data_IF_070926015822
#
_entry.id   IF_070926015822
#
_cell.length_a   1.000
_cell.length_b   1.000
_cell.length_c   1.000
_cell.angle_alpha   90.00
_cell.angle_beta   90.00
_cell.angle_gamma   90.00
#
_symmetry.space_group_name_H-M   'P 1'
#
loop_
_entity.id
_entity.type
_entity.pdbx_description
1 polymer ?
#
# COMPACT_ATOMS: atom_id res chain seq x y z
N UNK A 1 23.77 -3.14 -57.77
CA UNK A 1 23.82 -1.97 -57.07
C UNK A 1 22.01 -2.36 -56.86
N UNK A 2 21.31 -3.06 -55.54
CA UNK A 2 19.47 -2.44 -55.66
C UNK A 2 19.23 -3.55 -54.43
N UNK A 3 20.16 -3.65 -53.77
CA UNK A 3 19.52 -4.28 -51.94
C UNK A 3 19.19 -3.44 -51.10
N UNK A 4 18.68 -2.19 -51.39
CA UNK A 4 18.28 -1.30 -50.51
C UNK A 4 17.58 0.41 -51.23
N UNK A 5 16.63 -0.35 -52.20
CA UNK A 5 15.55 0.28 -53.06
C UNK A 5 14.10 -0.19 -52.54
N UNK A 6 13.43 0.47 -51.51
CA UNK A 6 12.04 0.52 -50.98
C UNK A 6 11.17 0.54 -52.13
N UNK A 7 10.62 -0.66 -52.34
CA UNK A 7 9.96 -1.05 -53.24
C UNK A 7 8.11 -0.39 -53.64
N UNK A 8 7.74 -0.60 -52.20
CA UNK A 8 6.44 0.28 -51.68
C UNK A 8 6.41 1.58 -50.60
N UNK A 9 5.93 2.38 -50.69
CA UNK A 9 5.69 3.35 -50.06
C UNK A 9 4.71 2.43 -48.93
N UNK A 10 4.54 3.07 -47.38
CA UNK A 10 3.84 2.54 -46.85
C UNK A 10 3.83 1.18 -45.96
N UNK A 11 3.56 1.03 -44.80
CA UNK A 11 3.36 -0.49 -44.03
C UNK A 11 2.15 -0.93 -44.66
N UNK A 12 2.62 -2.07 -45.61
CA UNK A 12 1.73 -3.15 -46.27
C UNK A 12 1.71 -4.27 -45.47
N UNK A 13 1.77 -4.15 -43.94
CA UNK A 13 1.31 -5.07 -42.91
C UNK A 13 -0.31 -5.55 -42.88
N UNK A 14 -0.55 -6.30 -43.49
CA UNK A 14 -2.53 -7.17 -43.95
C UNK A 14 -3.13 -7.23 -42.20
N UNK A 15 -3.58 -6.43 -41.80
CA UNK A 15 -4.53 -6.56 -40.44
C UNK A 15 -4.00 -7.76 -39.77
N UNK A 16 -3.88 -8.89 -40.51
CA UNK A 16 -4.00 -10.23 -39.96
C UNK A 16 -2.62 -11.00 -39.01
N UNK A 17 -1.85 -9.87 -40.11
CA UNK A 17 -0.57 -9.98 -39.46
C UNK A 17 0.22 -8.93 -38.15
N UNK A 18 -0.87 -7.84 -38.14
CA UNK A 18 -0.60 -7.07 -36.57
C UNK A 18 -0.56 -7.54 -35.69
N UNK A 19 0.48 -8.39 -35.26
CA UNK A 19 0.80 -8.23 -33.52
C UNK A 19 0.09 -7.20 -32.45
N UNK A 20 -0.41 -7.77 -31.67
CA UNK A 20 -1.23 -7.05 -30.80
C UNK A 20 0.14 -6.32 -29.87
N UNK A 21 -0.13 -5.16 -30.07
CA UNK A 21 0.87 -4.91 -28.66
C UNK A 21 0.66 -5.45 -26.97
N UNK A 22 1.61 -6.02 -26.83
CA UNK A 22 1.37 -6.20 -25.55
C UNK A 22 0.46 -5.21 -24.50
N UNK A 23 -0.03 -4.79 -23.93
CA UNK A 23 -0.80 -4.09 -23.03
C UNK A 23 -0.18 -4.40 -21.46
N UNK A 24 0.49 -3.14 -21.32
CA UNK A 24 1.09 -2.58 -20.24
C UNK A 24 2.82 -2.99 -19.84
N UNK A 25 3.03 -1.98 -21.31
CA UNK A 25 4.65 -1.61 -21.65
C UNK A 25 4.81 0.18 -21.04
N UNK A 26 3.65 0.54 -21.04
CA UNK A 26 3.50 2.19 -21.08
C UNK A 26 2.75 2.14 -19.91
N UNK A 27 3.92 3.14 -18.84
CA UNK A 27 2.89 3.83 -17.96
C UNK A 27 2.93 5.60 -18.25
N UNK A 28 1.62 5.90 -17.70
CA UNK A 28 1.33 7.53 -17.98
C UNK A 28 0.61 7.78 -16.49
N UNK A 29 1.98 8.94 -16.30
CA UNK A 29 1.65 9.74 -15.02
C UNK A 29 0.30 10.40 -14.81
N UNK A 30 -0.69 10.06 -13.75
CA UNK A 30 -1.51 10.74 -13.56
C UNK A 30 -1.36 12.11 -13.39
N UNK A 31 -0.55 12.61 -12.77
CA UNK A 31 -0.49 13.99 -12.30
C UNK A 31 0.41 14.93 -13.74
N UNK A 32 1.24 14.97 -14.47
CA UNK A 32 2.12 16.00 -15.15
C UNK A 32 1.63 14.70 -16.68
N UNK A 33 1.39 13.99 -16.97
CA UNK A 33 0.72 13.19 -18.40
C UNK A 33 2.01 12.80 -18.69
N UNK A 34 3.28 12.82 -17.92
CA UNK A 34 4.18 11.82 -19.18
C UNK A 34 4.43 10.70 -19.14
N UNK A 35 4.68 10.35 -20.29
CA UNK A 35 4.50 8.33 -21.05
C UNK A 35 5.88 8.01 -20.50
N UNK A 36 6.06 7.01 -19.60
CA UNK A 36 7.20 6.08 -19.76
C UNK A 36 7.02 4.62 -19.37
N UNK A 37 7.92 3.78 -20.06
CA UNK A 37 8.08 2.44 -19.94
C UNK A 37 7.77 1.61 -19.07
N UNK A 38 6.90 0.93 -18.71
CA UNK A 38 6.63 0.31 -17.01
C UNK A 38 7.99 -0.08 -16.92
N UNK A 39 9.15 -0.70 -17.24
CA UNK A 39 10.16 -0.95 -17.02
C UNK A 39 10.95 0.03 -16.41
N UNK A 40 10.96 1.26 -16.90
CA UNK A 40 11.76 2.54 -16.46
C UNK A 40 10.73 3.00 -15.00
N UNK A 41 9.46 3.09 -15.04
CA UNK A 41 8.67 3.43 -14.05
C UNK A 41 8.97 2.35 -12.85
N UNK A 42 9.42 0.99 -13.06
CA UNK A 42 9.69 0.37 -11.90
C UNK A 42 11.21 0.49 -11.57
N UNK A 43 12.14 0.93 -12.09
CA UNK A 43 13.68 0.98 -11.75
C UNK A 43 13.39 2.10 -10.83
N UNK A 44 12.93 3.38 -11.48
CA UNK A 44 12.17 4.26 -10.03
C UNK A 44 11.62 4.27 -9.54
N UNK A 45 11.10 2.81 -9.14
CA UNK A 45 10.47 2.50 -7.52
C UNK A 45 9.17 3.16 -7.98
N UNK A 46 9.03 3.62 -8.94
CA UNK A 46 7.30 3.70 -9.21
C UNK A 46 7.37 5.62 -9.09
N UNK A 47 7.80 5.85 -9.18
CA UNK A 47 7.73 7.50 -9.12
C UNK A 47 8.21 7.85 -10.69
N UNK A 48 7.27 9.30 -10.74
CA UNK A 48 7.21 9.95 -12.01
C UNK A 48 9.01 10.37 -12.02
N UNK A 49 9.79 10.42 -13.31
CA UNK A 49 10.92 11.04 -13.53
C UNK A 49 10.56 12.01 -13.26
N UNK A 50 9.82 12.66 -14.33
CA UNK A 50 9.31 14.15 -14.40
C UNK A 50 9.01 15.23 -13.16
N UNK A 51 7.63 14.44 -12.79
CA UNK A 51 6.95 15.28 -11.57
C UNK A 51 7.41 14.51 -9.88
N UNK A 52 8.41 13.23 -9.73
CA UNK A 52 8.21 13.16 -8.73
C UNK A 52 7.24 12.35 -8.14
N UNK A 53 5.92 12.01 -8.94
CA UNK A 53 4.40 11.55 -8.19
C UNK A 53 4.52 10.19 -7.70
N UNK A 54 4.61 10.03 -6.86
CA UNK A 54 4.32 8.63 -6.01
C UNK A 54 3.19 8.15 -6.39
N UNK A 55 3.49 6.59 -7.43
CA UNK A 55 2.46 6.18 -8.11
C UNK A 55 1.94 5.04 -7.28
N UNK A 56 0.62 4.57 -6.98
CA UNK A 56 -0.01 3.76 -6.00
C UNK A 56 0.49 2.25 -6.78
N UNK A 57 1.24 1.70 -5.46
CA UNK A 57 1.58 0.55 -5.97
C UNK A 57 1.51 -0.38 -5.13
N UNK A 58 0.96 -2.21 -5.15
CA UNK A 58 0.60 -2.87 -3.98
C UNK A 58 1.65 -3.68 -3.04
N UNK A 59 1.20 -4.26 -2.65
CA UNK A 59 2.18 -5.18 -1.29
C UNK A 59 3.22 -5.61 -1.70
N UNK A 60 3.15 -6.33 -3.29
CA UNK A 60 4.28 -6.69 -3.78
C UNK A 60 5.36 -5.90 -4.10
N UNK A 61 5.29 -5.18 -4.75
CA UNK A 61 6.07 -3.86 -5.23
C UNK A 61 7.29 -3.19 -3.56
N UNK A 62 5.88 -3.52 -2.76
CA UNK A 62 6.78 -2.48 -1.23
C UNK A 62 8.06 -4.02 -1.12
N UNK A 63 7.12 -4.95 -1.17
CA UNK A 63 8.52 -6.26 -1.01
C UNK A 63 9.63 -6.08 -1.53
N UNK A 64 9.28 -5.98 -2.83
CA UNK A 64 10.87 -5.89 -3.58
C UNK A 64 11.49 -4.76 -3.55
N UNK A 65 10.99 -3.57 -2.87
CA UNK A 65 11.56 -2.44 -2.46
C UNK A 65 12.80 -2.37 -1.21
N UNK A 66 11.70 -3.14 -0.34
CA UNK A 66 12.45 -3.24 0.96
C UNK A 66 12.80 -4.34 1.55
N UNK A 67 12.73 -5.51 1.29
CA UNK A 67 13.54 -6.55 1.46
C UNK A 67 14.54 -6.53 0.10
N UNK A 68 16.12 -7.04 1.10
CA UNK A 68 17.16 -7.30 0.53
C UNK A 68 17.08 -8.75 -0.59
N UNK A 69 17.84 -8.47 -1.84
CA UNK A 69 17.63 -9.02 -2.63
C UNK A 69 16.21 -9.76 -2.71
N UNK A 70 15.35 -9.33 -2.86
CA UNK A 70 13.64 -9.87 -3.22
C UNK A 70 13.34 -10.87 -2.23
N UNK A 71 13.95 -11.05 -1.17
CA UNK A 71 14.01 -12.41 -0.40
C UNK A 71 13.01 -12.02 0.77
N UNK A 72 12.00 -12.76 0.98
CA UNK A 72 11.31 -12.84 2.38
C UNK A 72 10.62 -13.90 2.28
N UNK A 73 9.93 -14.03 3.51
CA UNK A 73 8.72 -15.27 3.80
C UNK A 73 7.53 -14.77 4.71
N UNK A 74 6.58 -15.26 3.79
CA UNK A 74 5.22 -14.55 4.03
C UNK A 74 4.41 -15.47 4.86
N UNK A 75 3.40 -14.78 5.26
CA UNK A 75 2.78 -14.94 6.65
C UNK A 75 1.47 -15.42 6.57
N UNK A 76 1.20 -16.41 7.12
CA UNK A 76 -0.21 -16.57 6.88
C UNK A 76 -0.87 -16.51 5.32
N UNK A 77 -0.17 -16.71 4.06
CA UNK A 77 -0.25 -16.59 2.95
C UNK A 77 -1.60 -17.64 2.42
N UNK A 78 -2.31 -18.68 3.13
CA UNK A 78 -3.99 -18.95 2.75
C UNK A 78 -4.29 -18.34 3.35
N UNK A 79 -4.46 -17.51 4.47
CA UNK A 79 -5.85 -16.63 5.15
C UNK A 79 -6.88 -15.96 3.85
N UNK A 80 -8.09 -16.17 4.05
CA UNK A 80 -8.95 -15.51 3.23
C UNK A 80 -10.35 -15.85 4.02
N UNK A 81 -10.88 -14.58 3.70
CA UNK A 81 -12.41 -13.94 4.26
C UNK A 81 -13.16 -14.82 3.88
N UNK A 82 -14.15 -14.93 4.88
CA UNK A 82 -15.71 -15.90 5.14
C UNK A 82 -16.45 -14.80 4.78
N UNK A 83 -17.81 -14.99 4.99
CA UNK A 83 -18.78 -14.32 5.20
C UNK A 83 -19.94 -15.23 5.62
N UNK A 84 -19.41 -14.40 7.29
CA UNK A 84 -20.13 -14.58 8.57
C UNK A 84 -21.85 -13.79 8.71
N UNK A 85 -22.05 -12.82 7.74
CA UNK A 85 -23.00 -12.26 8.06
C UNK A 85 -24.25 -12.43 6.80
N UNK A 86 -23.12 -13.31 5.48
CA UNK A 86 -23.70 -13.35 4.29
C UNK A 86 -24.42 -12.51 3.44
N UNK A 87 -23.40 -11.47 3.84
CA UNK A 87 -23.58 -10.17 2.65
C UNK A 87 -24.13 -10.02 1.44
N UNK A 88 -24.99 -9.35 1.02
CA UNK A 88 -25.58 -9.43 -0.48
C UNK A 88 -25.44 -8.34 -0.52
N UNK A 89 -24.91 -7.69 -1.59
CA UNK A 89 -25.54 -5.94 -2.55
C UNK A 89 -25.88 -6.49 -3.94
N UNK A 90 -25.53 -5.93 -4.75
CA UNK A 90 -25.71 -6.02 -6.50
C UNK A 90 -24.99 -7.80 -6.61
N UNK A 91 -23.73 -8.03 -5.91
CA UNK A 91 -23.27 -9.30 -6.26
C UNK A 91 -23.08 -9.67 -4.48
N UNK A 92 -23.00 -11.05 -4.34
CA UNK A 92 -22.48 -11.46 -2.96
C UNK A 92 -21.14 -11.31 -2.57
N UNK A 93 -21.39 -11.14 -1.27
CA UNK A 93 -19.87 -10.79 -0.71
C UNK A 93 -18.56 -11.93 -0.76
N UNK A 94 -19.09 -13.12 -1.13
CA UNK A 94 -18.10 -14.19 -1.27
C UNK A 94 -17.89 -14.00 -2.71
N UNK A 95 -18.53 -13.56 -3.79
CA UNK A 95 -18.51 -13.32 -5.05
C UNK A 95 -17.57 -12.41 -5.55
N UNK A 96 -17.76 -11.14 -4.68
CA UNK A 96 -16.90 -10.06 -4.72
C UNK A 96 -15.54 -10.29 -4.78
N UNK A 97 -15.01 -11.07 -3.34
CA UNK A 97 -13.70 -11.50 -2.81
C UNK A 97 -13.54 -12.57 -4.33
N UNK A 98 -14.13 -14.01 -4.77
CA UNK A 98 -13.47 -14.36 -4.86
C UNK A 98 -13.02 -13.71 -6.92
N UNK A 99 -13.80 -12.83 -7.26
CA UNK A 99 -13.52 -11.58 -8.77
C UNK A 99 -12.19 -10.85 -8.51
N UNK A 100 -12.28 -10.36 -7.03
CA UNK A 100 -11.05 -9.76 -7.00
C UNK A 100 -9.68 -10.45 -6.81
N UNK A 101 -9.68 -11.45 -5.78
CA UNK A 101 -8.83 -12.47 -6.01
C UNK A 101 -8.55 -13.51 -7.12
N UNK A 102 -9.41 -13.35 -8.30
CA UNK A 102 -9.17 -13.85 -8.97
C UNK A 102 -7.64 -13.13 -10.59
N UNK A 103 -8.70 -11.38 -10.35
CA UNK A 103 -7.93 -10.82 -10.70
C UNK A 103 -6.83 -9.97 -10.52
N UNK A 104 -6.33 -10.21 -8.87
CA UNK A 104 -5.14 -9.41 -8.20
C UNK A 104 -4.55 -10.57 -8.02
N UNK A 105 -4.68 -11.86 -7.77
CA UNK A 105 -4.09 -12.99 -7.39
C UNK A 105 -3.75 -13.00 -5.88
N UNK A 106 -4.08 -11.69 -5.13
CA UNK A 106 -4.01 -11.40 -3.64
C UNK A 106 -5.15 -12.32 -3.03
N UNK A 107 -4.78 -12.69 -1.67
CA UNK A 107 -6.36 -13.64 -0.69
C UNK A 107 -6.86 -12.44 -0.13
N UNK A 108 -6.11 -11.40 0.61
CA UNK A 108 -7.28 -9.99 0.52
C UNK A 108 -6.36 -8.90 0.80
N UNK A 109 -6.72 -7.81 0.85
CA UNK A 109 -5.91 -6.73 1.16
C UNK A 109 -4.63 -6.67 1.76
N UNK A 110 -4.35 -7.41 2.38
CA UNK A 110 -2.72 -7.36 3.07
C UNK A 110 -2.13 -8.34 2.94
N UNK A 111 -0.64 -7.95 2.69
CA UNK A 111 0.51 -9.56 2.94
C UNK A 111 1.37 -8.96 4.10
N UNK A 112 1.66 -10.27 4.71
CA UNK A 112 2.28 -10.04 5.99
C UNK A 112 3.88 -10.53 5.65
N UNK A 113 4.87 -10.17 5.80
CA UNK A 113 6.20 -11.33 5.66
C UNK A 113 7.18 -10.80 6.84
N UNK A 114 8.51 -11.49 6.47
CA UNK A 114 9.72 -11.40 7.40
C UNK A 114 10.67 -11.41 6.42
N UNK A 115 11.78 -10.52 6.77
CA UNK A 115 13.25 -10.80 5.72
C UNK A 115 14.50 -9.73 6.01
N UNK A 116 15.45 -9.66 5.20
CA UNK A 116 16.47 -8.70 5.30
C UNK A 116 16.04 -7.79 4.97
N UNK A 117 15.89 -5.97 5.77
CA UNK A 117 16.12 -5.02 5.48
C UNK A 117 17.36 -4.19 5.31
N UNK A 118 18.26 -3.70 4.80
CA UNK A 118 19.91 -3.50 4.93
C UNK A 118 20.59 -4.25 5.78
N UNK A 119 20.28 -5.65 5.66
CA UNK A 119 20.79 -6.80 6.69
C UNK A 119 20.20 -6.66 8.30
N UNK A 120 19.21 -5.96 8.86
CA UNK A 120 18.19 -5.86 9.75
C UNK A 120 17.08 -6.76 9.09
N UNK A 121 16.78 -7.90 10.69
CA UNK A 121 15.61 -8.80 10.12
C UNK A 121 14.45 -7.73 10.48
N UNK A 122 13.41 -7.61 9.77
CA UNK A 122 11.82 -7.06 10.24
C UNK A 122 10.98 -7.55 9.33
N UNK A 123 9.84 -7.15 10.25
CA UNK A 123 8.47 -7.70 10.28
C UNK A 123 7.70 -6.77 9.28
N UNK A 124 6.85 -6.72 7.92
CA UNK A 124 6.30 -5.85 7.21
C UNK A 124 4.88 -6.91 6.72
N UNK A 125 4.00 -5.13 7.07
CA UNK A 125 2.40 -5.70 6.55
C UNK A 125 2.17 -4.55 5.66
N UNK A 126 2.31 -4.85 4.50
CA UNK A 126 1.50 -4.14 3.10
C UNK A 126 0.33 -4.35 3.29
N UNK A 127 -0.57 -3.35 2.80
CA UNK A 127 -1.52 -3.43 2.77
C UNK A 127 -1.47 -2.89 0.92
N UNK A 128 -2.98 -3.73 0.31
CA UNK A 128 -2.97 -3.60 -1.09
C UNK A 128 -4.36 -2.65 -1.40
N UNK A 129 -4.79 -1.62 -2.35
CA UNK A 129 -5.88 -0.96 -2.45
C UNK A 129 -6.49 -1.44 -3.35
N UNK A 130 -5.83 -2.17 -4.71
CA UNK A 130 -6.86 -2.82 -5.51
C UNK A 130 -7.42 -4.27 -4.62
N UNK A 131 -7.29 -4.36 -3.74
CA UNK A 131 -8.42 -5.95 -3.14
C UNK A 131 -9.66 -4.98 -2.18
N UNK A 132 -10.79 -4.49 -2.84
CA UNK A 132 -11.69 -3.77 -2.26
C UNK A 132 -11.51 -2.67 -1.61
N UNK A 133 -10.51 -1.67 -2.05
CA UNK A 133 -10.14 -0.27 -1.82
C UNK A 133 -9.20 -0.41 -0.63
N UNK A 134 -8.21 -1.70 -0.30
CA UNK A 134 -7.80 -1.66 0.88
C UNK A 134 -8.38 -1.73 2.12
N UNK A 135 -9.97 -2.21 2.13
CA UNK A 135 -10.50 -2.16 3.35
C UNK A 135 -10.45 -3.24 4.09
N UNK A 136 -10.42 -2.30 5.28
CA UNK A 136 -9.65 -3.49 6.64
C UNK A 136 -11.54 -4.21 7.03
N UNK A 137 -11.00 -5.93 6.99
CA UNK A 137 -11.95 -7.01 7.26
C UNK A 137 -11.35 -7.43 8.06
N UNK A 138 -11.95 -8.99 8.61
CA UNK A 138 -11.54 -9.74 9.67
C UNK A 138 -9.64 -10.13 8.91
N UNK A 139 -9.74 -10.82 8.02
CA UNK A 139 -8.58 -11.18 7.54
C UNK A 139 -7.43 -10.18 7.78
N UNK A 140 -7.56 -8.65 7.25
CA UNK A 140 -6.58 -7.72 7.71
C UNK A 140 -5.98 -7.52 8.77
N UNK A 141 -7.10 -7.26 9.91
CA UNK A 141 -7.35 -7.33 11.24
C UNK A 141 -6.38 -8.71 11.68
N UNK A 142 -6.42 -9.99 10.96
CA UNK A 142 -5.89 -10.76 11.41
C UNK A 142 -4.70 -10.99 11.29
N UNK A 143 -4.13 -11.14 9.98
CA UNK A 143 -2.66 -10.76 9.65
C UNK A 143 -2.12 -9.80 10.56
N UNK A 144 -2.77 -8.85 10.23
CA UNK A 144 -1.82 -7.50 11.02
C UNK A 144 -1.10 -7.84 12.66
N UNK A 145 -2.25 -8.64 13.27
CA UNK A 145 -2.12 -8.97 14.78
C UNK A 145 -1.19 -10.09 14.68
N UNK A 146 -1.38 -11.16 13.35
CA UNK A 146 -0.02 -12.08 13.93
C UNK A 146 1.02 -11.43 13.29
N UNK A 147 1.42 -10.35 12.49
CA UNK A 147 2.60 -9.75 11.94
C UNK A 147 3.08 -9.51 13.56
N UNK A 148 2.18 -8.31 14.19
CA UNK A 148 2.61 -7.73 15.14
C UNK A 148 3.25 -8.82 16.18
N UNK A 149 2.37 -10.31 16.42
CA UNK A 149 2.47 -11.16 17.82
C UNK A 149 4.16 -11.73 16.86
N UNK A 150 4.36 -11.82 15.81
CA UNK A 150 5.89 -12.43 15.10
C UNK A 150 6.39 -12.14 15.49
N UNK A 151 6.49 -10.30 15.42
CA UNK A 151 7.48 -9.21 15.40
C UNK A 151 7.51 -9.36 17.17
N UNK A 152 6.73 -9.57 17.97
CA UNK A 152 6.76 -9.65 19.26
C UNK A 152 7.77 -10.72 19.72
N UNK A 153 7.55 -11.79 19.33
CA UNK A 153 8.07 -12.84 19.59
C UNK A 153 9.25 -13.30 19.53
N UNK A 154 9.81 -12.41 18.45
CA UNK A 154 11.32 -12.66 17.55
C UNK A 154 11.63 -11.36 17.88
N UNK A 155 11.40 -10.39 18.37
CA UNK A 155 12.29 -8.63 19.03
C UNK A 155 12.55 -8.75 17.37
N UNK A 156 12.23 -8.64 16.49
CA UNK A 156 11.93 -7.87 15.01
C UNK A 156 11.44 -6.90 15.02
N UNK A 157 11.86 -5.58 14.34
CA UNK A 157 11.25 -4.24 13.99
C UNK A 157 10.02 -4.59 13.14
N UNK A 158 9.07 -4.07 13.44
CA UNK A 158 7.73 -3.86 12.52
C UNK A 158 7.45 -2.51 12.16
N UNK A 159 6.89 -2.42 10.39
CA UNK A 159 6.77 -1.73 9.64
C UNK A 159 5.38 -2.42 9.04
N UNK A 160 4.12 -0.87 9.03
CA UNK A 160 3.00 -1.60 8.63
C UNK A 160 2.71 -0.69 7.68
N UNK A 161 2.38 -0.90 6.15
CA UNK A 161 2.27 0.22 5.27
C UNK A 161 1.05 0.67 5.21
N UNK A 162 0.55 1.26 5.34
CA UNK A 162 -1.18 1.66 5.50
C UNK A 162 -1.80 2.48 4.18
N UNK A 163 -2.58 1.26 3.57
CA UNK A 163 -3.05 1.63 2.46
C UNK A 163 -4.72 1.34 2.02
N UNK A 164 -5.80 2.20 2.58
CA UNK A 164 -6.92 1.61 2.87
C UNK A 164 -8.15 3.15 2.54
N UNK A 165 -9.04 2.75 1.84
CA UNK A 165 -10.40 3.43 2.09
C UNK A 165 -11.26 3.33 3.25
N UNK A 166 -11.00 2.69 4.03
CA UNK A 166 -11.55 2.22 5.00
C UNK A 166 -11.23 1.08 5.60
N UNK A 167 -12.85 1.07 6.99
CA UNK A 167 -13.47 -0.57 7.19
C UNK A 167 -14.02 -1.22 6.29
N UNK A 168 -14.06 -2.59 6.31
CA UNK A 168 -15.10 -3.22 4.87
C UNK A 168 -16.16 -3.53 5.33
N UNK A 169 -17.38 -2.63 5.05
CA UNK A 169 -18.62 -2.45 5.20
C UNK A 169 -19.78 -4.38 5.07
N UNK A 170 -19.15 -4.96 4.19
CA UNK A 170 -19.45 -5.99 4.41
C UNK A 170 -19.06 -6.92 5.62
N UNK A 171 -18.36 -6.80 6.45
CA UNK A 171 -18.12 -7.39 7.20
C UNK A 171 -18.07 -6.41 8.80
N UNK A 172 -19.20 -5.70 8.63
CA UNK A 172 -19.63 -4.82 9.31
C UNK A 172 -18.39 -4.32 10.79
N UNK A 173 -19.65 -4.75 12.17
CA UNK A 173 -19.27 -4.61 13.19
C UNK A 173 -17.77 -5.58 13.35
N UNK A 174 -17.56 -6.25 12.77
CA UNK A 174 -16.77 -7.49 13.09
C UNK A 174 -15.19 -5.98 12.35
N UNK A 175 -15.17 -5.61 11.20
CA UNK A 175 -14.06 -4.80 10.72
C UNK A 175 -14.31 -3.97 11.66
N UNK A 176 -14.99 -3.61 12.20
CA UNK A 176 -15.08 -1.95 13.39
C UNK A 176 -13.68 -2.59 14.45
N UNK A 177 -14.54 -3.80 14.95
CA UNK A 177 -13.60 -4.56 16.12
C UNK A 177 -12.16 -5.09 15.45
N UNK A 178 -11.43 -4.84 14.48
CA UNK A 178 -10.45 -5.13 14.35
C UNK A 178 -9.03 -3.54 14.42
N UNK A 179 -9.97 -2.79 14.62
CA UNK A 179 -9.23 -1.68 14.92
C UNK A 179 -8.63 -1.99 16.68
N UNK A 180 -9.84 -1.87 17.31
CA UNK A 180 -9.33 -2.31 18.88
C UNK A 180 -8.67 -3.31 18.79
N UNK A 181 -8.34 -4.57 17.77
CA UNK A 181 -7.49 -6.08 17.98
C UNK A 181 -6.11 -5.52 17.69
N UNK A 182 -5.81 -4.77 16.74
CA UNK A 182 -4.56 -4.36 16.43
C UNK A 182 -3.87 -3.11 16.98
N UNK A 183 -4.91 -2.04 17.70
CA UNK A 183 -4.34 -1.72 18.51
C UNK A 183 -3.63 -2.17 19.87
N UNK A 184 -4.32 -3.17 20.47
CA UNK A 184 -4.20 -4.19 21.59
C UNK A 184 -2.88 -4.31 21.70
N UNK A 185 -3.07 -5.25 20.09
CA UNK A 185 -1.21 -6.00 19.67
C UNK A 185 -0.39 -4.88 20.00
N UNK A 186 -0.56 -3.84 19.20
CA UNK A 186 -0.03 -2.62 19.18
C UNK A 186 0.85 -2.23 20.62
N UNK A 187 0.06 -2.26 20.77
CA UNK A 187 0.27 -1.66 23.18
C UNK A 187 0.91 -2.79 23.41
N UNK A 188 0.94 -4.38 23.36
CA UNK A 188 1.78 -5.58 23.61
C UNK A 188 2.99 -5.47 23.08
N UNK A 189 3.40 -4.82 21.78
CA UNK A 189 4.53 -4.81 21.02
C UNK A 189 5.55 -3.77 21.62
N UNK A 190 4.84 -2.49 22.09
CA UNK A 190 5.28 -1.32 23.00
C UNK A 190 6.08 -1.53 24.30
N UNK A 191 4.82 -2.43 24.86
CA UNK A 191 5.67 -3.10 26.01
C UNK A 191 6.59 -3.96 26.16
N UNK A 192 7.04 -4.28 25.17
CA UNK A 192 8.58 -5.12 24.69
C UNK A 192 9.68 -3.84 24.16
N UNK A 193 9.15 -2.77 23.85
CA UNK A 193 9.94 -1.80 23.51
C UNK A 193 10.89 -2.46 22.03
N UNK A 194 9.69 -2.90 21.12
CA UNK A 194 10.05 -3.75 20.02
C UNK A 194 9.89 -2.12 18.99
N UNK A 195 10.42 -1.50 18.01
CA UNK A 195 10.04 -0.41 17.34
C UNK A 195 9.22 -0.83 15.94
N UNK A 196 8.35 -0.14 16.15
CA UNK A 196 6.80 0.29 15.10
C UNK A 196 6.90 1.17 14.64
N UNK A 197 7.40 1.40 12.75
CA UNK A 197 7.14 2.44 12.15
C UNK A 197 6.23 2.57 11.24
N UNK A 198 4.59 3.25 11.42
CA UNK A 198 3.28 3.49 10.99
C UNK A 198 4.04 4.19 9.14
N UNK A 199 4.02 3.96 7.90
CA UNK A 199 4.12 4.04 6.93
C UNK A 199 2.69 4.29 6.31
N UNK A 200 2.05 5.85 6.40
CA UNK A 200 1.21 6.29 5.58
C UNK A 200 1.18 6.38 4.11
N UNK A 201 0.55 5.67 3.07
CA UNK A 201 0.92 6.04 2.02
C UNK A 201 -0.93 6.13 0.93
N UNK A 202 -0.52 7.18 -0.39
CA UNK A 202 -2.11 7.34 -0.96
C UNK A 202 -2.59 6.34 -1.02
N UNK A 203 -4.30 6.04 -0.65
CA UNK A 203 -4.44 6.70 0.35
C UNK A 203 -4.84 6.00 1.40
N UNK A 204 -4.70 6.61 2.72
CA UNK A 204 -4.79 6.20 3.81
C UNK A 204 -5.85 6.59 4.83
N UNK A 205 -7.34 6.27 4.89
CA UNK A 205 -8.44 6.46 5.09
C UNK A 205 -9.48 5.54 6.61
N UNK A 206 -9.98 6.64 7.30
CA UNK A 206 -11.24 5.48 8.33
C UNK A 206 -10.47 4.91 9.00
N UNK A 207 -11.16 3.43 9.15
CA UNK A 207 -10.18 2.75 10.05
C UNK A 207 -9.28 2.72 10.40
N UNK A 208 -8.41 2.52 9.45
CA UNK A 208 -7.17 2.43 8.92
C UNK A 208 -6.37 3.53 10.06
N UNK A 209 -6.76 4.43 9.63
CA UNK A 209 -5.54 5.94 10.40
C UNK A 209 -6.43 5.72 12.05
N UNK A 210 -7.79 5.60 12.37
CA UNK A 210 -7.96 5.95 13.45
C UNK A 210 -7.70 4.72 14.39
N UNK A 211 -6.63 3.69 13.67
CA UNK A 211 -6.19 2.67 14.87
C UNK A 211 -4.29 2.53 14.57
N UNK A 212 -4.12 1.56 13.75
CA UNK A 212 -2.52 1.50 13.52
C UNK A 212 -2.03 2.25 12.51
N UNK A 213 -2.64 2.54 11.67
CA UNK A 213 -1.83 3.68 11.14
C UNK A 213 -1.11 5.21 11.89
N UNK A 214 -1.71 5.04 12.64
CA UNK A 214 -1.31 6.51 13.47
C UNK A 214 -0.70 6.12 14.86
N UNK A 215 -0.60 4.81 15.17
CA UNK A 215 0.26 4.16 16.60
C UNK A 215 1.45 3.95 16.51
N UNK A 216 2.05 4.23 15.53
CA UNK A 216 3.74 3.98 15.00
C UNK A 216 4.39 4.88 16.71
N UNK A 217 5.88 4.28 16.61
CA UNK A 217 7.10 4.75 17.46
C UNK A 217 7.21 6.18 16.62
N UNK A 218 7.31 5.89 14.91
CA UNK A 218 7.06 7.14 14.14
C UNK A 218 6.09 6.79 13.12
N UNK A 219 5.37 7.77 12.86
CA UNK A 219 3.97 7.99 11.98
C UNK A 219 4.80 8.44 10.80
N UNK A 220 5.22 8.07 9.26
CA UNK A 220 5.99 8.66 8.20
C UNK A 220 4.96 8.50 7.23
N UNK A 221 4.71 9.11 6.18
CA UNK A 221 3.92 9.19 5.01
C UNK A 221 4.96 9.76 3.23
N UNK A 222 4.56 8.90 2.35
CA UNK A 222 5.13 9.13 0.82
C UNK A 222 4.59 10.98 0.65
N UNK A 223 5.13 11.57 0.11
CA UNK A 223 5.01 12.86 -0.69
C UNK A 223 3.57 13.00 -0.98
N UNK A 224 2.77 14.31 -0.86
CA UNK A 224 1.56 13.86 -1.82
C UNK A 224 0.69 13.16 -1.30
N UNK A 225 0.58 11.92 0.00
CA UNK A 225 -0.13 11.08 0.33
C UNK A 225 -1.43 11.48 0.64
N UNK A 226 -2.28 11.31 0.38
CA UNK A 226 -3.58 11.50 1.46
C UNK A 226 -3.98 10.72 2.45
N UNK A 227 -4.37 11.55 3.58
CA UNK A 227 -4.36 10.76 4.47
C UNK A 227 -5.51 11.32 5.60
N UNK A 228 -6.12 10.71 6.12
CA UNK A 228 -7.48 11.42 7.42
C UNK A 228 -8.44 10.57 7.76
N UNK A 229 -9.01 10.11 8.51
CA UNK A 229 -10.12 9.87 9.16
C UNK A 229 -11.51 9.84 8.11
N UNK A 230 -11.99 10.89 7.70
CA UNK A 230 -13.15 11.20 6.83
C UNK A 230 -12.16 11.75 5.53
N UNK A 231 -13.09 10.88 4.77
CA UNK A 231 -12.51 11.53 3.55
C UNK A 231 -12.82 12.80 2.92
N UNK A 232 -12.57 13.89 2.10
CA UNK A 232 -12.67 14.84 1.85
C UNK A 232 -13.99 15.51 1.16
N UNK A 233 -14.29 14.34 0.42
CA UNK A 233 -15.71 14.81 -0.46
C UNK A 233 -17.00 14.48 1.62
N UNK A 234 -16.62 14.05 2.14
CA UNK A 234 -18.13 13.99 3.18
C UNK A 234 -17.18 14.94 4.14
N UNK A 235 -16.11 15.62 4.55
CA UNK A 235 -15.73 16.40 5.19
C UNK A 235 -16.28 17.84 4.55
N UNK A 236 -16.11 18.41 3.52
CA UNK A 236 -16.53 19.22 2.73
C UNK A 236 -18.28 19.17 2.56
N UNK A 237 -18.97 18.30 2.73
CA UNK A 237 -20.49 18.10 2.59
C UNK A 237 -20.78 18.80 4.13
N UNK A 238 -20.26 18.22 4.97
CA UNK A 238 -20.98 18.33 6.41
C UNK A 238 -20.69 19.79 7.00
N UNK A 239 -18.81 20.35 6.61
CA UNK A 239 -18.68 21.58 7.41
C UNK A 239 -19.54 22.74 6.05
N UNK A 240 -19.72 22.56 4.90
CA UNK A 240 -20.51 22.93 3.89
C UNK A 240 -19.60 24.55 3.08
N UNK A 241 -18.45 24.39 3.77
CA UNK A 241 -17.26 25.23 3.05
C UNK A 241 -16.08 24.12 2.14
N UNK A 242 -15.83 24.98 1.28
CA UNK A 242 -14.64 24.99 0.63
C UNK A 242 -13.19 24.31 2.12
N UNK A 243 -12.34 23.28 1.44
CA UNK A 243 -11.19 22.95 2.61
C UNK A 243 -10.20 23.13 1.89
N UNK A 244 -9.16 24.06 2.94
CA UNK A 244 -8.38 24.51 2.82
C UNK A 244 -7.11 23.66 1.32
N UNK A 245 -6.15 24.21 1.51
CA UNK A 245 -5.09 23.86 -0.19
C UNK A 245 -4.50 22.82 0.80
N UNK A 246 -4.42 21.93 -0.01
CA UNK A 246 -3.30 20.55 0.21
C UNK A 246 -4.21 19.83 1.61
N UNK A 247 -5.35 20.03 1.58
CA UNK A 247 -6.03 19.74 3.34
C UNK A 247 -6.23 18.06 3.10
N UNK A 248 -5.18 16.87 4.13
CA UNK A 248 -5.66 15.92 4.29
C UNK A 248 -4.21 15.24 3.37
N UNK A 249 -3.11 16.39 3.03
CA UNK A 249 -2.02 15.58 2.30
C UNK A 249 -1.09 15.38 3.35
N UNK A 250 0.08 14.53 3.23
CA UNK A 250 0.97 14.16 4.14
C UNK A 250 1.62 15.59 4.47
N UNK A 251 2.13 16.53 3.39
CA UNK A 251 2.75 18.10 3.91
C UNK A 251 1.96 18.78 5.19
N UNK A 252 0.40 18.83 4.62
CA UNK A 252 -0.78 19.39 5.48
C UNK A 252 -0.12 18.55 7.15
N UNK A 253 -0.66 17.27 6.94
CA UNK A 253 -0.22 16.71 8.48
C UNK A 253 1.17 16.69 8.93
N UNK A 254 1.48 17.13 8.36
CA UNK A 254 2.94 17.54 9.03
C UNK A 254 3.04 18.19 9.60
N UNK A 255 2.39 19.48 9.21
CA UNK A 255 2.92 20.69 9.61
C UNK A 255 1.42 20.91 10.82
N UNK A 256 0.77 19.68 10.76
CA UNK A 256 0.01 19.84 12.06
C UNK A 256 0.23 18.78 13.37
N UNK A 257 1.31 18.31 13.04
CA UNK A 257 2.00 17.13 14.08
C UNK A 257 1.56 15.85 13.98
N UNK A 258 0.69 15.42 12.63
CA UNK A 258 0.50 14.37 13.05
C UNK A 258 1.70 13.12 12.21
N UNK A 259 2.17 13.93 11.28
CA UNK A 259 3.28 12.96 10.99
C UNK A 259 4.52 13.44 11.25
N UNK A 260 5.56 12.46 11.82
CA UNK A 260 7.09 13.03 11.66
C UNK A 260 7.86 13.58 10.96
N UNK A 261 7.80 12.65 10.00
CA UNK A 261 8.64 13.07 8.58
C UNK A 261 8.10 12.73 7.00
N UNK A 262 8.05 13.22 6.15
CA UNK A 262 7.88 12.93 4.96
C UNK A 262 9.02 12.20 4.35
N UNK A 263 9.00 10.80 3.53
CA UNK A 263 10.51 10.02 3.10
C UNK A 263 9.81 9.92 1.48
N UNK A 264 10.75 9.98 0.49
CA UNK A 264 10.64 9.82 -0.94
C UNK A 264 10.83 8.58 -0.86
N UNK A 265 10.34 7.81 -1.81
CA UNK A 265 10.21 6.04 -1.51
C UNK A 265 11.73 5.58 -2.36
N UNK A 266 12.06 6.45 -3.14
CA UNK A 266 13.63 6.27 -3.68
C UNK A 266 14.65 6.19 -2.17
N UNK A 267 14.31 6.80 -1.50
CA UNK A 267 15.03 6.92 -0.20
C UNK A 267 14.91 6.23 1.18
N UNK A 268 13.31 5.36 0.76
CA UNK A 268 12.71 4.69 2.09
C UNK A 268 13.24 3.83 2.97
N UNK A 269 13.88 2.82 2.03
CA UNK A 269 14.59 1.85 2.76
C UNK A 269 16.01 1.96 3.09
N UNK A 270 16.70 3.32 2.97
CA UNK A 270 17.83 3.43 3.99
C UNK A 270 17.18 4.21 4.77
N UNK A 271 16.33 5.30 4.61
CA UNK A 271 15.71 6.01 6.09
C UNK A 271 15.03 4.98 6.99
N UNK A 272 14.44 4.09 6.50
CA UNK A 272 13.98 2.88 7.27
C UNK A 272 15.10 2.57 8.55
N UNK A 273 16.21 1.87 7.81
CA UNK A 273 17.64 1.87 8.05
C UNK A 273 18.22 2.46 9.17
N UNK A 274 18.12 3.27 8.76
CA UNK A 274 18.80 4.46 9.90
C UNK A 274 18.06 4.31 10.87
N UNK A 275 16.76 4.39 10.73
CA UNK A 275 15.60 4.80 11.82
C UNK A 275 15.46 3.46 12.97
N UNK A 276 15.80 2.60 12.32
CA UNK A 276 15.87 1.19 12.88
C UNK A 276 17.42 1.39 13.87
N UNK A 277 18.40 1.74 13.43
CA UNK A 277 19.90 1.90 14.28
C UNK A 277 19.51 2.98 15.23
N UNK A 278 19.10 3.44 14.84
CA UNK A 278 18.56 4.61 16.46
C UNK A 278 17.93 4.43 17.31
N UNK A 279 16.90 3.53 17.09
CA UNK A 279 15.70 2.87 18.18
C UNK A 279 16.49 1.99 18.43
N UNK A 280 17.29 1.07 17.64
CA UNK A 280 18.44 0.10 18.72
C UNK A 280 19.22 0.22 20.04
N UNK A 281 18.63 0.26 21.13
CA UNK A 281 19.70 0.47 22.21
C UNK A 281 20.56 -0.69 22.82
#
# INVERSE_FOLDING_TARGET
>A
MSWFKRIKEGITTSTDNKKETPDGLWYKCPKCKEIVTTKDHKKNLYCCVKCNYHSRIGSNEYFEILFDKNKYTELDVNMVSKDPLKFKDKISYTERVKKIQSKTKLKDAVRTAYGMLKGEMVVIASMDFNFIGGSMGSVVGEKIARAIDYSKNNGYPLIIISKSGGARMMEAGISLMQLAKTSAKLAQLDSKKIPYISLCTDPTFGGATASFSMLGDMNIAEPGALIGFAGPKVVKETIGKDLPNGFQTAEFLLEHGFIDFIVDRKELKDRLAQIFKILKK
#
